data_IF_108128494364
#
_entry.id   IF_108128494364
#
_cell.length_a   1.000
_cell.length_b   1.000
_cell.length_c   1.000
_cell.angle_alpha   90.00
_cell.angle_beta   90.00
_cell.angle_gamma   90.00
#
_symmetry.space_group_name_H-M   'P 1'
#
loop_
_entity.id
_entity.type
_entity.pdbx_description
1 polymer ?
#
# COMPACT_ATOMS: atom_id res chain seq x y z
N UNK A 1 -19.87 3.72 16.61
CA UNK A 1 -18.34 3.53 16.79
C UNK A 1 -18.17 3.51 15.05
N UNK A 2 -17.49 3.56 14.35
CA UNK A 2 -16.90 3.06 13.17
C UNK A 2 -16.35 1.89 13.38
N UNK A 3 -16.36 0.97 12.62
CA UNK A 3 -16.06 -0.60 12.54
C UNK A 3 -14.79 -0.40 11.50
N UNK A 4 -13.51 -0.93 12.03
CA UNK A 4 -12.38 -1.18 11.05
C UNK A 4 -11.96 -2.19 10.33
N UNK A 5 -11.75 -1.99 9.10
CA UNK A 5 -11.18 -3.55 8.37
C UNK A 5 -9.59 -3.31 8.71
N UNK A 6 -9.12 -4.35 8.61
CA UNK A 6 -7.87 -4.62 8.58
C UNK A 6 -6.89 -4.46 7.40
N UNK A 7 -6.53 -4.07 6.73
CA UNK A 7 -5.54 -4.11 5.17
C UNK A 7 -4.03 -4.49 5.35
N UNK A 8 -3.55 -4.44 4.34
CA UNK A 8 -2.33 -4.32 4.32
C UNK A 8 -1.84 -3.78 2.69
N UNK A 9 -0.99 -3.42 2.61
CA UNK A 9 0.21 -2.50 1.42
C UNK A 9 1.59 -2.87 1.49
N UNK A 10 1.85 -3.77 0.77
CA UNK A 10 3.44 -4.06 0.38
C UNK A 10 4.07 -2.93 -0.75
N UNK A 11 5.11 -2.45 -0.07
CA UNK A 11 5.90 -1.96 -1.64
C UNK A 11 7.48 -2.78 -1.60
N UNK A 12 7.97 -3.45 -2.89
CA UNK A 12 8.87 -3.77 -2.80
C UNK A 12 10.00 -3.04 -3.65
N UNK A 13 10.76 -2.69 -2.93
CA UNK A 13 11.88 -1.44 -3.23
C UNK A 13 13.27 -2.19 -3.74
N UNK A 14 13.89 -1.43 -4.92
CA UNK A 14 14.94 -1.22 -4.90
C UNK A 14 15.77 0.01 -5.28
N UNK A 15 17.24 0.15 -5.04
CA UNK A 15 18.00 1.51 -5.52
C UNK A 15 17.87 2.02 -6.76
N UNK A 16 17.11 3.09 -6.37
CA UNK A 16 16.94 4.07 -7.53
C UNK A 16 14.75 3.82 -8.04
N UNK A 17 14.48 2.61 -7.95
CA UNK A 17 13.18 2.00 -7.87
C UNK A 17 12.23 1.01 -7.13
N UNK A 18 11.17 1.66 -7.82
CA UNK A 18 9.84 0.77 -7.02
C UNK A 18 9.26 -0.04 -7.92
N UNK A 19 8.59 -0.96 -7.20
CA UNK A 19 7.35 -1.92 -7.60
C UNK A 19 6.22 -1.64 -7.91
N UNK A 20 5.48 -1.34 -8.48
CA UNK A 20 4.02 -0.96 -8.22
C UNK A 20 3.04 -2.09 -9.26
N UNK A 21 1.90 -2.15 -9.09
CA UNK A 21 0.60 -2.91 -9.83
C UNK A 21 0.01 -1.83 -10.22
N UNK A 22 -0.64 -2.32 -11.37
CA UNK A 22 -1.57 -1.51 -11.93
C UNK A 22 -3.13 -2.56 -11.81
N UNK A 23 -3.80 -1.69 -10.66
CA UNK A 23 -5.21 -1.97 -10.41
C UNK A 23 -6.42 -2.79 -11.63
N UNK A 24 -6.35 -3.97 -11.99
CA UNK A 24 -7.32 -4.56 -13.25
C UNK A 24 -8.22 -4.45 -12.79
N UNK A 25 -8.86 -4.69 -11.86
CA UNK A 25 -10.48 -4.64 -11.45
C UNK A 25 -10.62 -4.60 -9.65
N UNK A 26 -12.04 -4.61 -8.98
CA UNK A 26 -12.10 -4.13 -7.94
C UNK A 26 -11.63 -2.88 -7.27
N UNK A 27 -10.96 -2.53 -6.17
CA UNK A 27 -11.36 -1.36 -5.82
C UNK A 27 -9.92 -0.86 -5.94
N UNK A 28 -10.26 0.32 -6.51
CA UNK A 28 -9.00 1.42 -7.02
C UNK A 28 -8.44 0.78 -8.54
N UNK A 29 -9.20 0.25 -9.31
CA UNK A 29 -9.20 0.03 -10.27
C UNK A 29 -8.49 1.09 -11.88
N UNK A 30 -7.93 0.53 -12.12
CA UNK A 30 -7.07 1.74 -13.42
C UNK A 30 -5.93 2.72 -12.01
N UNK A 31 -6.09 2.24 -10.83
CA UNK A 31 -4.80 3.35 -10.26
C UNK A 31 -3.19 2.12 -9.90
N UNK A 32 -2.43 2.81 -10.05
CA UNK A 32 -1.09 2.27 -9.56
C UNK A 32 -1.28 2.35 -8.09
N UNK A 33 -0.68 0.98 -7.39
CA UNK A 33 -1.10 1.05 -6.05
C UNK A 33 0.55 -0.06 -6.09
N UNK A 34 1.21 -0.17 -4.15
CA UNK A 34 1.49 -1.38 -3.89
C UNK A 34 0.88 -2.36 -4.02
N UNK A 35 1.29 -3.67 -3.66
CA UNK A 35 0.47 -5.25 -3.50
C UNK A 35 -0.02 -5.44 -2.05
N UNK A 36 -1.65 -5.71 -1.77
CA UNK A 36 -1.77 -6.03 -0.56
C UNK A 36 -3.52 -6.35 -0.69
N UNK A 37 -4.17 -6.64 0.25
CA UNK A 37 -5.27 -6.71 0.65
C UNK A 37 -6.14 -7.17 1.87
N UNK A 38 -6.74 -7.72 2.00
CA UNK A 38 -7.67 -8.00 3.52
C UNK A 38 -6.90 -8.79 4.21
N UNK A 39 -6.93 -8.85 5.53
CA UNK A 39 -6.19 -9.52 6.58
C UNK A 39 -7.63 -10.38 6.79
N UNK A 40 -7.55 -11.98 6.54
CA UNK A 40 -8.16 -12.86 6.98
C UNK A 40 -8.79 -13.66 8.33
N UNK A 41 -9.66 -14.13 8.92
CA UNK A 41 -9.56 -14.47 10.24
C UNK A 41 -8.61 -15.83 9.92
N UNK A 42 -7.97 -16.14 11.07
CA UNK A 42 -7.06 -16.35 11.52
C UNK A 42 -5.53 -16.08 11.26
N UNK A 43 -5.19 -15.46 10.15
CA UNK A 43 -3.75 -14.82 9.88
C UNK A 43 -3.93 -13.45 10.29
N UNK A 44 -1.87 -13.50 11.06
CA UNK A 44 -1.71 -11.93 10.97
C UNK A 44 -1.54 -11.24 10.20
N UNK A 45 -1.50 -9.95 10.51
CA UNK A 45 -1.16 -9.01 9.37
C UNK A 45 -0.30 -9.57 8.71
N UNK A 46 1.35 -9.68 8.74
CA UNK A 46 2.26 -9.66 8.04
C UNK A 46 1.91 -11.21 6.92
N UNK A 47 1.29 -11.81 7.84
CA UNK A 47 1.02 -13.40 6.95
C UNK A 47 0.10 -12.99 5.78
N UNK A 48 -1.04 -12.17 6.06
CA UNK A 48 -1.91 -11.35 5.05
C UNK A 48 -1.03 -11.03 3.93
N UNK A 49 0.23 -9.52 4.37
CA UNK A 49 0.91 -9.03 3.35
C UNK A 49 2.03 -9.97 2.38
N UNK A 50 2.28 -11.19 3.00
CA UNK A 50 2.98 -11.65 2.33
C UNK A 50 2.03 -12.53 0.91
N UNK A 51 1.03 -12.86 1.85
CA UNK A 51 0.12 -13.70 1.04
C UNK A 51 -0.41 -13.58 -0.48
N UNK A 52 -1.02 -11.98 0.12
CA UNK A 52 -1.00 -10.69 -1.00
C UNK A 52 -0.27 -10.27 -1.99
N UNK A 53 1.05 -10.19 -1.51
CA UNK A 53 2.17 -10.12 -2.24
C UNK A 53 2.30 -10.89 -3.36
N UNK A 54 2.58 -12.29 -2.65
CA UNK A 54 2.48 -13.51 -3.49
C UNK A 54 1.15 -13.44 -4.57
N UNK A 55 0.12 -13.79 -4.65
CA UNK A 55 -0.87 -13.99 -5.41
C UNK A 55 -0.59 -12.17 -6.30
N UNK A 56 -0.56 -11.36 -5.85
CA UNK A 56 -0.97 -10.11 -6.93
C UNK A 56 0.54 -10.16 -7.79
N UNK A 57 1.40 -10.18 -7.44
CA UNK A 57 2.55 -9.91 -7.75
C UNK A 57 3.82 -11.10 -8.44
N UNK A 58 3.17 -12.87 -7.66
CA UNK A 58 4.30 -13.58 -7.84
C UNK A 58 5.80 -13.79 -7.08
N UNK A 59 5.35 -12.36 -6.30
CA UNK A 59 6.94 -12.39 -5.31
C UNK A 59 6.85 -12.81 -4.11
N UNK A 60 8.16 -13.45 -3.35
CA UNK A 60 8.07 -13.69 -2.16
C UNK A 60 9.28 -12.81 -1.38
N UNK A 61 9.10 -12.63 -0.21
CA UNK A 61 10.16 -11.75 0.55
C UNK A 61 10.92 -12.79 2.01
N UNK A 62 11.68 -12.55 2.20
CA UNK A 62 12.21 -13.10 3.61
C UNK A 62 12.25 -11.83 4.50
N UNK A 63 12.70 -10.58 4.51
CA UNK A 63 12.19 -9.75 5.71
C UNK A 63 11.44 -8.90 4.84
N UNK A 64 10.40 -8.32 5.55
CA UNK A 64 9.32 -7.42 5.53
C UNK A 64 9.36 -6.38 6.82
N UNK A 65 9.51 -5.19 6.67
CA UNK A 65 9.71 -4.25 7.45
C UNK A 65 8.09 -3.88 7.55
N UNK A 66 7.34 -3.55 8.38
CA UNK A 66 6.02 -2.60 8.75
C UNK A 66 6.84 -1.11 9.29
N UNK A 67 6.10 0.14 8.06
CA UNK A 67 6.72 1.03 8.11
C UNK A 67 5.78 2.13 8.34
N UNK A 68 4.48 1.86 7.73
CA UNK A 68 3.30 2.52 8.00
C UNK A 68 2.07 1.95 8.79
N UNK A 69 1.20 2.77 9.50
CA UNK A 69 -0.07 2.26 9.48
C UNK A 69 -0.90 3.67 8.86
N UNK A 70 -2.16 3.33 7.65
CA UNK A 70 -2.58 4.72 7.47
C UNK A 70 -4.29 4.14 7.97
N UNK A 71 -4.75 5.08 8.23
CA UNK A 71 -6.40 4.99 8.43
C UNK A 71 -6.94 5.70 7.65
N UNK A 72 -8.02 4.89 7.13
CA UNK A 72 -8.44 5.89 5.69
C UNK A 72 -10.20 5.88 5.97
N UNK A 73 -10.62 7.02 6.15
CA UNK A 73 -12.11 7.53 6.09
C UNK A 73 -12.55 8.22 4.63
N UNK A 74 -13.76 7.09 4.15
CA UNK A 74 -14.48 7.82 3.02
C UNK A 74 -15.61 8.34 3.61
N UNK A 75 -16.46 9.26 2.50
CA UNK A 75 -17.72 10.21 3.39
C UNK A 75 -19.12 9.37 2.53
N UNK A 76 -19.42 8.74 3.41
CA UNK A 76 -21.17 8.04 3.07
C UNK A 76 -20.40 6.64 3.46
N UNK A 77 -19.20 6.10 4.18
CA UNK A 77 -18.68 4.75 4.18
C UNK A 77 -19.11 5.30 5.62
N UNK A 78 -19.11 3.73 6.55
CA UNK A 78 -19.53 3.07 7.90
C UNK A 78 -18.23 2.18 8.64
N UNK A 79 -17.37 2.24 7.35
CA UNK A 79 -15.86 1.13 8.20
C UNK A 79 -14.80 2.12 7.46
N UNK A 80 -13.92 2.38 8.73
CA UNK A 80 -12.35 2.52 8.50
C UNK A 80 -11.83 1.46 7.45
N UNK A 81 -10.86 1.94 7.01
CA UNK A 81 -10.02 1.03 6.19
C UNK A 81 -8.45 1.04 7.25
N UNK A 82 -7.87 0.32 7.78
CA UNK A 82 -6.70 0.42 8.94
C UNK A 82 -5.76 -0.18 7.93
N UNK A 83 -5.30 0.52 6.98
CA UNK A 83 -3.75 -0.06 6.28
C UNK A 83 -2.32 -0.09 6.88
N UNK A 84 -1.98 -1.59 7.09
CA UNK A 84 -0.09 -1.17 7.46
C UNK A 84 0.06 -1.70 6.28
N UNK A 85 1.63 -0.73 6.48
CA UNK A 85 2.31 -0.25 5.37
C UNK A 85 3.66 -1.01 5.57
N UNK A 86 3.95 -1.73 4.12
CA UNK A 86 5.30 -2.86 4.63
C UNK A 86 6.53 -2.58 3.52
N UNK A 87 7.36 -2.42 3.97
CA UNK A 87 8.15 -2.28 3.04
C UNK A 87 9.31 -3.58 2.31
N UNK A 88 10.12 -4.42 1.65
CA UNK A 88 10.55 -5.14 1.14
C UNK A 88 11.79 -4.53 0.32
N UNK A 89 13.29 -4.55 0.74
CA UNK A 89 14.31 -3.88 -0.37
C UNK A 89 14.91 -5.43 -0.24
N UNK A 90 14.25 -6.45 -0.44
CA UNK A 90 14.97 -8.14 -1.03
C UNK A 90 13.60 -8.46 -1.42
N UNK A 91 13.98 -9.27 -2.79
CA UNK A 91 12.69 -10.32 -2.90
C UNK A 91 13.15 -11.30 -3.70
N UNK A 92 12.12 -12.41 -3.85
CA UNK A 92 12.37 -13.72 -4.54
C UNK A 92 11.77 -14.27 -5.77
N UNK A 93 12.14 -14.19 -6.50
CA UNK A 93 11.24 -14.76 -8.39
C UNK A 93 10.99 -13.46 -9.32
N UNK A 94 10.47 -13.79 -10.19
CA UNK A 94 10.08 -12.70 -10.96
C UNK A 94 8.58 -12.17 -11.22
N UNK A 95 8.70 -10.43 -11.14
CA UNK A 95 7.69 -9.97 -11.25
C UNK A 95 6.40 -10.28 -12.37
N UNK A 96 5.22 -11.20 -11.91
CA UNK A 96 4.44 -11.63 -12.45
C UNK A 96 2.64 -10.96 -12.74
N UNK A 97 2.33 -10.92 -13.88
CA UNK A 97 0.96 -10.31 -14.21
C UNK A 97 -0.16 -11.05 -13.58
N UNK A 98 -1.24 -10.80 -12.66
CA UNK A 98 -1.99 -11.66 -12.59
C UNK A 98 -3.80 -11.32 -12.62
N UNK A 99 -4.74 -11.96 -12.44
CA UNK A 99 -6.09 -11.23 -12.43
C UNK A 99 -6.24 -9.95 -12.51
N UNK A 100 -5.72 -9.52 -10.99
CA UNK A 100 -5.63 -8.54 -10.40
C UNK A 100 -4.85 -7.26 -10.50
N UNK A 101 -3.53 -8.00 -10.71
CA UNK A 101 -2.29 -6.88 -10.73
C UNK A 101 -1.89 -6.95 -12.42
N UNK A 102 -0.76 -5.94 -12.49
CA UNK A 102 0.00 -5.69 -13.43
C UNK A 102 1.04 -5.38 -12.53
N UNK A 103 2.13 -5.85 -12.66
CA UNK A 103 3.16 -5.44 -12.17
C UNK A 103 3.82 -4.41 -13.17
N UNK A 104 5.00 -3.54 -12.26
CA UNK A 104 5.86 -3.00 -13.25
C UNK A 104 7.08 -2.12 -12.34
N UNK A 105 7.96 -1.95 -12.63
CA UNK A 105 9.06 -0.85 -12.22
C UNK A 105 8.81 0.26 -12.22
N UNK A 106 9.15 1.47 -11.58
CA UNK A 106 9.30 2.54 -11.86
C UNK A 106 10.64 3.04 -11.33
N UNK A 107 11.49 3.73 -11.97
CA UNK A 107 12.33 4.69 -11.59
C UNK A 107 11.78 5.56 -10.55
N UNK A 108 12.09 6.16 -9.23
CA UNK A 108 11.79 7.47 -8.39
C UNK A 108 11.06 8.66 -8.97
N UNK A 109 12.13 9.43 -9.96
CA UNK A 109 11.69 10.42 -10.86
C UNK A 109 10.40 10.12 -11.77
N UNK A 110 10.18 9.17 -11.71
CA UNK A 110 9.21 8.42 -12.91
C UNK A 110 7.64 7.64 -12.55
N UNK A 111 7.64 7.77 -10.88
CA UNK A 111 6.50 7.25 -10.29
C UNK A 111 5.24 8.54 -10.54
N UNK A 112 3.82 7.14 -11.27
CA UNK A 112 2.90 8.15 -11.56
C UNK A 112 1.91 8.65 -10.98
N UNK A 113 2.41 9.36 -9.63
CA UNK A 113 1.55 9.85 -8.85
C UNK A 113 0.25 10.34 -8.93
N UNK A 114 0.07 10.65 -10.46
CA UNK A 114 -1.30 11.30 -11.37
C UNK A 114 -1.81 10.16 -11.47
N UNK A 115 -1.54 8.98 -11.31
CA UNK A 115 -2.45 7.56 -12.00
C UNK A 115 -2.18 6.92 -10.19
N UNK A 116 -2.08 7.41 -8.90
CA UNK A 116 -2.00 6.88 -7.73
C UNK A 116 -3.05 7.32 -6.93
N UNK A 117 -3.00 6.70 -6.01
CA UNK A 117 -4.19 7.32 -4.84
C UNK A 117 -3.36 8.79 -4.29
N UNK A 118 -4.51 10.05 -4.35
CA UNK A 118 -4.14 11.56 -4.14
C UNK A 118 -3.09 11.27 -2.72
N UNK A 119 -3.39 10.43 -1.87
CA UNK A 119 -2.57 10.71 -0.15
C UNK A 119 -1.35 9.75 -0.95
N UNK A 120 -1.02 9.07 -1.37
CA UNK A 120 0.41 8.66 -1.55
C UNK A 120 1.26 9.39 -1.86
N UNK A 121 1.44 10.81 -2.91
CA UNK A 121 1.91 11.67 -2.71
C UNK A 121 2.07 12.80 -2.01
N UNK A 122 1.86 12.09 -0.40
CA UNK A 122 2.83 12.77 0.69
C UNK A 122 3.29 11.74 1.54
N UNK A 123 3.02 10.50 1.63
CA UNK A 123 4.03 9.81 2.67
C UNK A 123 4.65 9.14 1.52
N UNK A 124 4.41 8.42 0.53
CA UNK A 124 5.52 7.89 -0.48
C UNK A 124 7.01 8.28 -0.06
N UNK A 125 7.49 9.97 -0.13
CA UNK A 125 8.71 9.56 0.48
C UNK A 125 9.41 9.99 1.46
N UNK A 126 8.16 9.35 2.78
CA UNK A 126 8.71 8.85 3.64
C UNK A 126 9.08 7.33 3.30
N UNK A 127 8.19 6.27 3.00
CA UNK A 127 8.76 5.05 2.39
C UNK A 127 9.89 4.64 1.93
N UNK A 128 9.96 6.12 0.99
CA UNK A 128 11.41 5.69 -0.11
C UNK A 128 12.69 6.26 1.13
N UNK A 129 12.18 7.06 2.39
CA UNK A 129 13.66 6.89 3.27
C UNK A 129 13.89 6.28 4.43
N UNK A 130 12.91 5.18 4.16
CA UNK A 130 13.09 4.25 5.15
C UNK A 130 12.59 4.76 6.39
N UNK A 131 11.68 5.86 6.83
CA UNK A 131 11.13 6.05 7.78
C UNK A 131 9.48 6.04 7.93
N UNK A 132 9.40 5.84 9.62
CA UNK A 132 8.21 4.96 9.95
C UNK A 132 6.69 6.19 10.06
N UNK A 133 6.15 6.08 9.94
CA UNK A 133 4.95 6.81 10.19
C UNK A 133 3.58 6.68 10.24
N UNK A 134 2.84 7.58 10.83
CA UNK A 134 1.40 6.91 11.34
C UNK A 134 0.41 8.17 10.05
N UNK A 135 -0.87 7.49 9.20
CA UNK A 135 -0.94 8.43 8.61
C UNK A 135 -2.92 8.14 8.94
N UNK A 136 -3.90 9.75 8.35
CA UNK A 136 -4.85 9.58 8.67
C UNK A 136 -5.55 10.10 7.39
N UNK A 137 -6.37 9.66 6.05
CA UNK A 137 -7.00 10.91 5.48
C UNK A 137 -8.77 10.41 5.40
N UNK A 138 -9.04 11.81 4.94
CA UNK A 138 -10.48 11.33 5.10
C UNK A 138 -10.69 11.75 3.38
N UNK A 139 -11.17 11.51 3.07
CA UNK A 139 -11.90 11.21 1.36
C UNK A 139 -13.29 11.03 0.98
N UNK A 140 -13.68 12.40 0.16
CA UNK A 140 -14.79 12.55 -0.72
C UNK A 140 -14.69 11.55 -2.31
N UNK A 141 -15.53 10.68 -2.45
CA UNK A 141 -14.91 9.93 -3.55
C UNK A 141 -13.85 9.08 -3.22
N UNK A 142 -13.00 8.91 -4.51
CA UNK A 142 -11.23 8.41 -4.45
C UNK A 142 -10.52 9.17 -4.58
N UNK A 143 -10.85 10.70 -4.60
CA UNK A 143 -9.83 11.43 -5.65
C UNK A 143 -9.43 12.66 -4.89
N UNK A 144 -10.54 13.19 -3.75
CA UNK A 144 -10.96 14.53 -3.26
C UNK A 144 -10.37 14.22 -1.47
N UNK A 145 -9.22 14.72 -1.27
CA UNK A 145 -9.24 14.58 0.21
C UNK A 145 -9.26 16.03 1.12
N UNK A 146 -10.23 15.49 2.16
CA UNK A 146 -11.00 16.33 2.94
C UNK A 146 -10.18 17.13 4.38
N UNK A 147 -9.27 15.67 4.89
CA UNK A 147 -8.72 15.85 5.87
C UNK A 147 -7.64 14.86 6.11
N UNK A 148 -6.51 15.74 6.34
CA UNK A 148 -5.45 14.56 6.40
C UNK A 148 -4.69 14.94 7.60
N UNK A 149 -3.65 13.86 8.37
CA UNK A 149 -2.88 13.68 9.44
C UNK A 149 -1.99 12.64 9.10
N UNK A 150 -0.62 13.71 8.91
CA UNK A 150 0.46 12.29 8.49
C UNK A 150 2.03 13.49 9.45
N UNK A 151 2.81 11.92 10.32
CA UNK A 151 3.57 12.27 11.01
C UNK A 151 4.80 11.00 11.20
N UNK A 152 5.41 11.51 10.78
CA UNK A 152 6.94 10.81 11.25
C UNK A 152 7.03 10.00 12.73
N UNK A 153 7.30 8.84 12.47
CA UNK A 153 6.89 8.05 14.31
C UNK A 153 8.79 7.33 14.58
N UNK A 154 8.79 7.03 15.59
CA UNK A 154 9.92 6.19 15.87
C UNK A 154 9.94 4.88 15.70
N UNK A 155 8.73 4.30 16.46
CA UNK A 155 8.12 3.11 16.43
C UNK A 155 6.26 3.30 15.75
N UNK A 156 5.91 1.81 15.66
CA UNK A 156 4.94 1.52 15.11
C UNK A 156 3.68 0.32 15.82
#
# INVERSE_FOLDING_TARGET
MLTSKLLTLVFVVQPGRVLLGMKKRGFGVGKWNGFGGKVQPGETIEEAARRELLEESGLTVDTLDKIGNIKFEFEGDTELMDVHVFRADSFNGDPTESDEMRPRWFDWESIPFDQMWADDRLWFPLMLQKKTFLGYFKFRGHDVILQHKLEEVDEL
#
